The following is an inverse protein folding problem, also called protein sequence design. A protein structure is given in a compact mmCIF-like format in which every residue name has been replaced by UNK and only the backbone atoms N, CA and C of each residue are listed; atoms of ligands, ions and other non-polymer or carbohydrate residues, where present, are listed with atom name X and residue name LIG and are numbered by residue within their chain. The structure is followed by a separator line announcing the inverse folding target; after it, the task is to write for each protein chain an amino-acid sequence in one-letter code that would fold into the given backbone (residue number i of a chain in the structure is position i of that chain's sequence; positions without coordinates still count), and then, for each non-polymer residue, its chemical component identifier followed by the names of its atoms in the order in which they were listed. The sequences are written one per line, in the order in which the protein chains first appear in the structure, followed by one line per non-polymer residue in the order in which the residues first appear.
data_IF_615441512021
#
_entry.id   IF_615441512021
#
_cell.length_a   1.000
_cell.length_b   1.000
_cell.length_c   1.000
_cell.angle_alpha   90.00
_cell.angle_beta   90.00
_cell.angle_gamma   90.00
#
_symmetry.space_group_name_H-M   'P 1'
#
loop_
_entity.id
_entity.type
_entity.pdbx_description
1 polymer ?
#
# COMPACT_ATOMS: atom_id res chain seq x y z
N UNK A 1 -20.97 1.28 -1.26
CA UNK A 1 -19.70 0.94 -2.15
C UNK A 1 -18.43 1.87 -1.40
N UNK A 2 -17.63 1.21 -1.42
CA UNK A 2 -16.46 1.36 -0.66
C UNK A 2 -15.29 2.25 -1.25
N UNK A 3 -14.84 3.07 -1.28
CA UNK A 3 -14.13 4.17 -1.73
C UNK A 3 -12.96 4.02 -2.31
N UNK A 4 -12.19 4.72 -3.13
CA UNK A 4 -10.69 3.91 -4.11
C UNK A 4 -10.34 5.18 -3.43
N UNK A 5 -9.08 4.78 -2.99
CA UNK A 5 -8.26 6.07 -2.43
C UNK A 5 -6.59 4.86 -2.69
N UNK A 6 -6.51 6.26 -3.11
CA UNK A 6 -4.51 6.45 -3.29
C UNK A 6 -3.94 6.81 -2.35
N UNK A 7 -2.89 6.08 -1.71
CA UNK A 7 -2.20 6.69 -0.34
C UNK A 7 -0.67 7.10 -1.04
N UNK A 8 -0.76 7.89 -0.52
CA UNK A 8 0.79 8.91 -0.79
C UNK A 8 1.67 7.87 0.02
N UNK A 9 3.17 8.08 -0.37
CA UNK A 9 4.25 7.07 0.23
C UNK A 9 3.99 7.73 1.67
N UNK A 10 4.42 8.78 1.94
CA UNK A 10 4.57 9.60 3.40
C UNK A 10 3.87 9.12 4.02
N UNK A 11 2.49 9.15 3.17
CA UNK A 11 0.72 8.62 4.08
C UNK A 11 1.21 7.50 4.59
N UNK A 12 1.52 6.25 3.79
CA UNK A 12 1.52 4.64 4.01
C UNK A 12 2.67 4.42 4.83
N UNK A 13 3.81 5.13 5.20
CA UNK A 13 5.27 5.24 5.94
C UNK A 13 4.24 5.70 7.45
N UNK A 14 3.66 6.48 7.36
CA UNK A 14 3.00 7.23 8.47
C UNK A 14 2.69 6.32 9.40
N UNK A 15 1.25 5.43 8.18
CA UNK A 15 0.51 4.44 8.85
C UNK A 15 0.89 3.43 9.35
N UNK A 16 1.98 2.71 9.14
CA UNK A 16 2.66 1.45 9.27
C UNK A 16 3.24 1.33 11.05
N UNK A 17 3.75 2.12 11.66
CA UNK A 17 3.93 1.98 13.28
C UNK A 17 2.49 2.19 13.89
N UNK A 18 2.68 1.28 15.04
CA UNK A 18 1.42 0.75 15.58
C UNK A 18 0.81 2.15 16.54
N UNK A 19 2.34 3.11 16.96
CA UNK A 19 1.88 4.25 17.96
C UNK A 19 1.57 5.11 16.84
N UNK A 20 1.79 5.35 16.03
CA UNK A 20 1.49 6.13 14.86
C UNK A 20 0.48 6.97 15.17
N UNK A 21 -0.36 7.89 15.41
CA UNK A 21 -1.59 8.79 15.09
C UNK A 21 -2.35 8.17 14.04
N UNK A 22 -1.47 8.12 12.92
CA UNK A 22 -1.84 7.51 11.16
C UNK A 22 -2.22 6.32 11.13
N UNK A 23 -1.89 5.49 12.28
CA UNK A 23 -1.86 4.12 11.86
C UNK A 23 -3.15 3.47 11.62
N UNK A 24 -4.54 3.87 11.94
CA UNK A 24 -5.57 3.53 11.84
C UNK A 24 -6.02 3.73 10.25
N UNK A 25 -5.15 4.26 9.29
CA UNK A 25 -5.12 4.54 8.07
C UNK A 25 -4.68 2.91 7.57
N UNK A 26 -3.75 2.38 8.11
CA UNK A 26 -3.33 1.24 7.77
C UNK A 26 -4.68 -0.38 8.40
N UNK A 27 -4.73 -0.12 9.52
CA UNK A 27 -5.82 -0.93 10.29
C UNK A 27 -7.08 -0.85 9.35
N UNK A 28 -7.57 0.25 8.68
CA UNK A 28 -8.81 0.33 7.79
C UNK A 28 -8.66 -0.39 6.42
N UNK A 29 -7.61 0.05 6.02
CA UNK A 29 -7.58 -0.92 5.09
C UNK A 29 -7.15 -2.18 4.97
N UNK A 30 -6.26 -3.23 5.89
CA UNK A 30 -6.80 -3.93 6.50
C UNK A 30 -8.16 -5.07 6.61
N UNK A 31 -8.53 -4.17 7.20
CA UNK A 31 -10.33 -4.15 7.33
C UNK A 31 -10.92 -3.95 6.40
N UNK A 32 -10.69 -3.82 5.28
CA UNK A 32 -11.67 -3.12 4.04
C UNK A 32 -12.76 -2.19 4.19
N UNK A 33 -12.13 -0.83 4.68
CA UNK A 33 -12.97 -0.37 4.91
C UNK A 33 -12.67 1.11 3.82
N UNK A 34 -11.82 0.93 2.97
CA UNK A 34 -11.52 1.57 1.57
C UNK A 34 -10.43 0.19 1.04
N UNK A 35 -11.11 0.79 -0.99
CA UNK A 35 -9.81 0.02 -1.18
C UNK A 35 -9.01 0.93 -1.86
N UNK A 36 -7.63 0.34 -1.94
CA UNK A 36 -6.22 1.19 -2.18
C UNK A 36 -6.26 0.72 -3.02
N UNK A 37 -6.06 1.58 -4.41
CA UNK A 37 -5.28 1.44 -5.87
C UNK A 37 -3.60 1.36 -5.48
N UNK A 38 -3.52 0.79 -6.57
CA UNK A 38 -2.26 0.49 -6.58
C UNK A 38 -1.48 -0.09 -7.79
N UNK A 39 -0.39 0.53 -8.71
CA UNK A 39 0.02 0.35 -9.83
C UNK A 39 1.57 -0.61 -9.72
N UNK A 40 2.68 -0.84 -11.25
CA UNK A 40 3.35 -1.23 -10.36
C UNK A 40 4.58 -0.14 -9.70
N UNK A 41 4.87 1.18 -10.42
CA UNK A 41 5.34 2.13 -9.97
C UNK A 41 5.05 2.66 -8.71
N UNK A 42 3.87 2.41 -8.18
CA UNK A 42 3.57 2.91 -6.62
C UNK A 42 4.19 1.94 -5.58
N UNK A 43 3.68 0.73 -6.37
CA UNK A 43 4.48 -0.52 -5.21
C UNK A 43 5.57 -0.38 -5.14
N UNK A 44 6.72 -0.16 -6.29
CA UNK A 44 7.93 -0.27 -6.18
C UNK A 44 8.39 0.95 -5.55
N UNK A 45 7.62 1.96 -5.82
CA UNK A 45 7.87 3.48 -4.84
C UNK A 45 7.79 2.98 -3.50
N UNK A 46 7.12 2.70 -2.76
CA UNK A 46 6.59 1.92 -1.41
C UNK A 46 7.31 1.23 -1.21
N UNK A 47 7.63 -0.25 -1.96
CA UNK A 47 8.93 -1.19 -1.41
C UNK A 47 10.25 0.18 -1.67
N UNK A 48 10.63 0.63 -2.34
CA UNK A 48 12.00 1.35 -2.22
C UNK A 48 12.18 2.16 -0.73
N UNK A 49 11.18 3.02 -0.28
CA UNK A 49 11.13 4.05 0.51
C UNK A 49 10.63 3.28 1.85
N UNK A 50 9.73 2.37 2.15
CA UNK A 50 9.87 1.44 3.22
C UNK A 50 11.31 1.10 3.48
N UNK A 51 11.97 0.30 2.85
CA UNK A 51 13.22 -0.16 2.72
C UNK A 51 14.51 0.53 3.29
N UNK A 52 14.29 1.73 2.74
CA UNK A 52 15.37 2.66 2.90
C UNK A 52 15.02 3.27 4.54
N UNK A 53 13.79 3.71 4.35
CA UNK A 53 13.71 3.79 6.11
C UNK A 53 13.39 3.09 7.61
N UNK A 54 12.98 1.60 7.01
CA UNK A 54 13.10 0.54 7.66
C UNK A 54 13.62 -0.14 7.68
N UNK A 55 13.30 -1.37 6.62
CA UNK A 55 13.92 -2.66 6.10
C UNK A 55 13.55 -3.36 5.08
N UNK A 56 14.29 -4.19 4.56
CA UNK A 56 14.21 -5.08 3.47
C UNK A 56 12.57 -5.98 3.91
N UNK A 57 13.13 -6.27 5.36
CA UNK A 57 11.88 -7.33 5.72
C UNK A 57 10.70 -6.69 5.91
N UNK A 58 10.56 -5.49 6.20
CA UNK A 58 9.31 -4.84 5.95
C UNK A 58 8.62 -4.76 5.16
N UNK A 59 9.53 -4.06 3.77
CA UNK A 59 8.86 -3.67 3.00
C UNK A 59 8.62 -5.14 1.98
N UNK A 60 8.79 -5.80 2.24
CA UNK A 60 8.52 -7.19 1.66
C UNK A 60 7.11 -7.28 2.36
N UNK A 61 7.21 -7.62 3.98
CA UNK A 61 5.74 -7.80 4.34
C UNK A 61 5.05 -6.78 3.74
N UNK A 62 4.99 -5.82 3.97
CA UNK A 62 3.68 -4.43 3.72
C UNK A 62 3.48 -4.81 2.13
N UNK A 63 4.32 -5.16 0.83
CA UNK A 63 3.99 -5.24 -0.11
C UNK A 63 3.05 -6.57 0.06
N UNK A 64 4.00 -7.84 0.48
CA UNK A 64 2.87 -8.62 0.45
C UNK A 64 1.55 -8.49 0.80
N UNK A 65 1.24 -8.28 1.99
CA UNK A 65 -0.10 -7.57 2.51
C UNK A 65 -0.75 -6.68 1.71
N UNK A 66 -0.39 -5.89 0.64
CA UNK A 66 -1.16 -5.48 -0.27
C UNK A 66 -1.27 -6.10 -1.57
N UNK A 67 -0.17 -6.70 -1.92
CA UNK A 67 -0.55 -7.52 -2.85
C UNK A 67 -1.84 -8.69 -2.23
N UNK A 68 -2.12 -9.23 -1.63
CA UNK A 68 -2.48 -10.02 -1.73
C UNK A 68 -3.89 -10.10 -1.06
N UNK A 69 -4.12 -8.85 -0.69
CA UNK A 69 -5.43 -8.39 -0.13
C UNK A 69 -6.37 -7.65 -1.03
N UNK A 70 -7.75 -8.45 -0.56
CA UNK A 70 -8.34 -8.42 -1.60
C UNK A 70 -9.22 -7.06 -1.76
N UNK A 71 -9.21 -5.90 -0.83
CA UNK A 71 -9.17 -4.45 -0.46
C UNK A 71 -8.71 -3.89 -1.84
N UNK A 72 -7.56 -4.78 -2.38
CA UNK A 72 -6.17 -3.77 -3.19
C UNK A 72 -7.04 -3.71 -5.09
N UNK A 73 -6.89 -2.76 -5.85
CA UNK A 73 -7.27 -2.47 -6.76
C UNK A 73 -6.12 -2.45 -7.68
N UNK A 74 -5.35 -3.34 -8.27
CA UNK A 74 -4.37 -2.98 -8.99
C UNK A 74 -4.17 -2.72 -10.36
N UNK A 75 -3.69 -1.64 -11.29
CA UNK A 75 -3.51 -1.13 -12.46
C UNK A 75 -3.01 -2.30 -13.32
N UNK A 76 -3.27 -3.15 -14.05
CA UNK A 76 -2.37 -3.65 -14.88
C UNK A 76 -1.57 -3.05 -16.00
N UNK A 77 -0.45 -2.76 -15.96
CA UNK A 77 0.20 -1.94 -17.10
C UNK A 77 0.11 -2.56 -18.65
N UNK A 78 -1.06 -3.14 -18.63
CA UNK A 78 -1.37 -4.01 -19.81
C UNK A 78 -1.21 -2.74 -21.56
N UNK A 79 -1.30 -2.79 -20.95
CA UNK A 79 -1.37 -3.11 -21.61
C UNK A 79 -1.32 -3.16 -22.96
N UNK A 80 -1.70 -3.06 -23.09
CA UNK A 80 -1.04 -3.27 -23.94
C UNK A 80 -1.41 -3.32 -24.57
N UNK A 81 -1.08 -3.22 -25.36
CA UNK A 81 -0.83 -3.73 -25.93
C UNK A 81 -1.05 -3.45 -26.17
N UNK A 82 -1.60 -3.80 -27.08
CA UNK A 82 -1.23 -3.83 -27.61
C UNK A 82 -0.85 -4.18 -27.83
#
# INVERSE_FOLDING_TARGET
MKRLVVLDTNCLMQSLPAKSPYHKIWEDFLQGKFMLYVSNEILNEYEEIIERYSSASVARNVISAIVHSPYTLYKEASFKFN
#
